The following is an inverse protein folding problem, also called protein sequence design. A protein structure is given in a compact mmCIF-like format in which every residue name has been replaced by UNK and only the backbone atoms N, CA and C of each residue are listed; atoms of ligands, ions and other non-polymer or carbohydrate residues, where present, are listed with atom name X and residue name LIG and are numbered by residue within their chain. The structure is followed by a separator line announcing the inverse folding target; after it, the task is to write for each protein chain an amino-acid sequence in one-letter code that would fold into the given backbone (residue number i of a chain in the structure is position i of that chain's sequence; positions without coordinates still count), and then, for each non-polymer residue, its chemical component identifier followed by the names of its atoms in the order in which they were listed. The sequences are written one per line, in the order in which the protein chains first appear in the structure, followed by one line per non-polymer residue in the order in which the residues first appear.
data_IF_652438469996
#
_entry.id   IF_652438469996
#
_cell.length_a   1.000
_cell.length_b   1.000
_cell.length_c   1.000
_cell.angle_alpha   90.00
_cell.angle_beta   90.00
_cell.angle_gamma   90.00
#
_symmetry.space_group_name_H-M   'P 1'
#
loop_
_entity.id
_entity.type
_entity.pdbx_description
1 polymer ?
#
# COMPACT_ATOMS: atom_id res chain seq x y z
N UNK A 1 3.78 24.01 2.56
CA UNK A 1 3.91 22.56 2.33
C UNK A 1 3.58 21.87 3.90
N UNK A 2 2.97 20.79 4.03
CA UNK A 2 2.73 20.42 5.42
C UNK A 2 3.96 19.74 6.36
N UNK A 3 4.24 19.58 7.31
CA UNK A 3 5.09 19.76 8.24
C UNK A 3 4.73 18.24 8.83
N UNK A 4 3.65 17.54 8.88
CA UNK A 4 3.76 15.84 9.25
C UNK A 4 3.09 16.44 10.92
N UNK A 5 2.58 17.06 11.06
CA UNK A 5 2.52 17.38 13.23
C UNK A 5 1.18 17.19 13.69
N UNK A 6 0.76 17.12 14.58
CA UNK A 6 -0.12 16.72 15.20
C UNK A 6 -1.58 17.50 15.04
N UNK A 7 -3.01 17.01 14.43
CA UNK A 7 -4.11 18.33 14.14
C UNK A 7 -3.77 18.90 12.53
N UNK A 8 -2.44 18.69 12.15
CA UNK A 8 -1.64 19.50 10.72
C UNK A 8 -2.49 18.13 9.76
N UNK A 9 -2.49 17.01 9.73
CA UNK A 9 -2.74 16.23 8.65
C UNK A 9 -4.09 16.09 8.83
N UNK A 10 -4.88 16.49 9.24
CA UNK A 10 -6.49 16.20 9.22
C UNK A 10 -6.75 17.68 8.40
N UNK A 11 -6.29 18.63 8.86
CA UNK A 11 -6.54 19.98 7.83
C UNK A 11 -5.83 19.16 5.84
N UNK A 12 -5.26 18.58 6.48
CA UNK A 12 -4.50 18.40 4.75
C UNK A 12 -5.21 17.39 3.65
N UNK A 13 -5.79 16.25 4.90
CA UNK A 13 -6.61 15.26 4.39
C UNK A 13 -8.23 15.30 3.93
N UNK A 14 -8.48 16.79 4.58
CA UNK A 14 -9.63 16.64 4.78
C UNK A 14 -10.34 18.36 3.84
N UNK A 15 -9.28 18.69 3.33
CA UNK A 15 -8.96 19.73 2.07
C UNK A 15 -9.62 19.67 1.09
N UNK A 16 -10.71 19.01 0.80
CA UNK A 16 -10.85 18.83 -0.41
C UNK A 16 -10.74 17.78 -1.69
N UNK A 17 -10.30 16.49 -1.47
CA UNK A 17 -10.13 15.67 -2.01
C UNK A 17 -10.06 14.29 -1.74
N UNK A 18 -9.53 13.15 -2.49
CA UNK A 18 -8.83 11.70 -2.14
C UNK A 18 -7.82 12.20 -1.61
N UNK A 19 -7.29 10.61 -0.96
CA UNK A 19 -5.60 10.38 -0.53
C UNK A 19 -5.62 9.46 -1.33
N UNK A 20 -4.00 9.76 -1.71
CA UNK A 20 -3.60 8.37 -2.29
C UNK A 20 -2.96 7.15 -1.24
N UNK A 21 -3.74 6.12 -1.11
CA UNK A 21 -3.46 5.13 0.17
C UNK A 21 -2.80 4.16 -0.02
N UNK A 22 -1.28 3.79 0.16
CA UNK A 22 -0.40 2.70 -0.64
C UNK A 22 -0.61 1.86 -0.20
N UNK A 23 -1.00 0.80 -0.15
CA UNK A 23 -1.12 -0.70 0.36
C UNK A 23 0.46 -1.52 -0.17
N UNK A 24 1.44 -1.40 0.68
CA UNK A 24 2.74 -2.25 0.11
C UNK A 24 3.53 -1.41 -1.43
N UNK A 25 2.93 -1.06 -1.88
CA UNK A 25 2.99 -0.49 -3.24
C UNK A 25 2.54 0.94 -4.26
N UNK A 26 3.31 1.63 -4.54
CA UNK A 26 3.25 3.10 -5.20
C UNK A 26 2.66 2.90 -6.92
N UNK A 27 1.54 2.56 -7.17
CA UNK A 27 1.18 2.73 -8.75
C UNK A 27 2.21 3.71 -9.95
N UNK A 28 2.31 3.26 -10.69
CA UNK A 28 3.14 4.14 -11.91
C UNK A 28 2.82 5.28 -11.76
N UNK A 29 1.41 5.69 -12.44
CA UNK A 29 0.85 7.23 -12.80
C UNK A 29 0.65 7.52 -11.25
N UNK A 30 0.92 7.37 -9.71
CA UNK A 30 1.14 7.95 -8.60
C UNK A 30 2.54 8.33 -8.86
N UNK A 31 3.40 7.73 -9.31
CA UNK A 31 4.61 7.86 -9.17
C UNK A 31 5.64 9.34 -10.12
N UNK A 32 4.49 8.74 -11.54
CA UNK A 32 4.76 10.39 -11.97
C UNK A 32 4.61 11.66 -11.55
N UNK A 33 3.63 11.76 -10.64
CA UNK A 33 2.98 12.89 -9.99
C UNK A 33 4.23 14.07 -9.38
N UNK A 34 5.43 13.15 -8.93
CA UNK A 34 6.50 13.40 -7.89
C UNK A 34 7.79 13.53 -8.01
N UNK A 35 8.44 14.12 -7.37
CA UNK A 35 10.21 14.18 -7.77
C UNK A 35 10.58 13.77 -6.15
N UNK A 36 11.93 13.22 -5.94
CA UNK A 36 12.99 13.24 -5.34
C UNK A 36 12.27 14.44 -4.12
N UNK A 37 12.39 15.50 -4.10
CA UNK A 37 12.39 16.86 -3.16
C UNK A 37 10.77 16.17 -2.73
N UNK A 38 9.79 16.21 -3.03
CA UNK A 38 8.62 16.12 -2.58
C UNK A 38 8.62 14.63 -1.54
N UNK A 39 9.86 14.40 -1.77
CA UNK A 39 10.22 13.63 0.03
C UNK A 39 10.05 14.33 1.17
N UNK A 40 8.80 14.04 1.96
CA UNK A 40 8.64 14.53 3.69
C UNK A 40 9.06 13.66 4.29
N UNK A 41 9.00 14.02 6.10
CA UNK A 41 9.46 13.36 6.96
C UNK A 41 8.35 13.77 7.57
N UNK A 42 6.89 13.05 8.66
CA UNK A 42 6.17 13.15 9.46
C UNK A 42 6.61 12.70 10.60
N UNK A 43 6.36 12.84 11.84
CA UNK A 43 6.66 12.28 13.44
C UNK A 43 5.52 11.14 14.00
N UNK A 44 4.80 11.08 12.97
CA UNK A 44 3.28 9.73 13.11
C UNK A 44 3.03 9.39 11.98
N UNK A 45 2.96 8.82 12.31
CA UNK A 45 2.06 7.79 10.85
C UNK A 45 0.39 7.72 10.82
N UNK A 46 -0.36 7.77 9.29
CA UNK A 46 -1.51 7.64 9.31
C UNK A 46 -2.04 6.95 10.35
N UNK A 47 -1.10 5.51 10.12
CA UNK A 47 -2.45 4.23 11.30
C UNK A 47 -2.77 4.86 12.71
N UNK A 48 -2.37 6.55 12.94
CA UNK A 48 -2.45 7.12 14.31
C UNK A 48 -2.76 8.26 14.13
N UNK A 49 -4.21 8.48 13.69
CA UNK A 49 -5.15 9.32 13.13
C UNK A 49 -6.52 9.65 13.86
N UNK A 50 -7.29 11.03 14.04
CA UNK A 50 -7.17 12.12 15.11
C UNK A 50 -8.45 11.63 15.96
N UNK A 51 -8.96 10.54 15.83
CA UNK A 51 -9.82 10.06 16.75
C UNK A 51 -9.25 9.37 17.51
N UNK A 52 -8.12 8.77 17.94
CA UNK A 52 -7.40 8.53 19.04
C UNK A 52 -7.17 9.18 19.65
N UNK A 53 -7.65 8.92 21.01
CA UNK A 53 -7.75 10.43 22.18
C UNK A 53 -6.25 10.51 22.45
N UNK A 54 -5.56 11.64 22.55
CA UNK A 54 -4.27 12.58 22.47
C UNK A 54 -3.65 11.51 23.64
N UNK A 55 -4.16 11.13 24.24
CA UNK A 55 -3.78 10.39 26.15
C UNK A 55 -3.06 8.69 24.82
N UNK A 56 -3.66 7.86 23.67
CA UNK A 56 -2.99 6.81 23.65
C UNK A 56 -1.91 6.51 22.45
N UNK A 57 -1.61 8.43 21.85
CA UNK A 57 -0.09 8.74 21.31
C UNK A 57 0.65 9.12 22.45
N UNK A 58 0.32 9.69 23.66
CA UNK A 58 1.29 9.73 24.67
C UNK A 58 1.58 8.64 25.09
N UNK A 59 0.37 7.85 25.36
CA UNK A 59 0.77 6.56 26.16
C UNK A 59 1.62 5.79 25.72
N UNK A 60 1.65 5.65 24.20
CA UNK A 60 2.31 4.94 22.70
C UNK A 60 3.73 5.29 22.99
N UNK A 61 4.30 6.87 22.88
CA UNK A 61 4.99 7.69 22.99
C UNK A 61 6.19 7.56 24.95
N UNK A 62 5.06 7.89 25.58
CA UNK A 62 5.54 7.23 26.95
C UNK A 62 6.57 5.91 26.95
N UNK A 63 5.89 4.54 26.52
CA UNK A 63 5.95 3.78 26.28
C UNK A 63 7.24 2.90 25.58
N UNK A 64 7.48 3.99 24.00
CA UNK A 64 8.59 4.03 22.55
C UNK A 64 9.16 4.01 23.00
N UNK A 65 10.74 3.08 22.14
CA UNK A 65 11.83 3.36 22.65
C UNK A 65 12.37 4.89 22.28
N UNK A 66 13.56 5.18 22.33
CA UNK A 66 13.75 7.01 22.43
C UNK A 66 14.39 6.82 20.71
N UNK A 67 14.07 5.74 20.12
CA UNK A 67 14.37 5.53 18.23
C UNK A 67 13.10 5.75 17.84
N UNK A 68 11.59 5.22 18.12
CA UNK A 68 10.76 5.49 18.13
C UNK A 68 10.34 6.77 18.26
N UNK A 69 10.79 7.00 19.36
CA UNK A 69 10.08 8.56 19.04
C UNK A 69 10.70 9.59 18.62
N UNK A 70 11.71 9.66 17.68
CA UNK A 70 12.85 10.70 17.02
C UNK A 70 12.35 9.46 15.63
N UNK A 71 11.63 8.71 15.32
CA UNK A 71 11.10 8.19 14.16
C UNK A 71 10.48 8.90 13.56
N UNK A 72 11.46 9.15 11.70
CA UNK A 72 10.67 10.54 10.99
C UNK A 72 10.02 9.36 9.80
N UNK A 73 8.87 9.35 9.55
CA UNK A 73 8.23 8.65 8.78
C UNK A 73 8.11 9.42 7.05
N UNK A 74 8.81 9.00 6.03
CA UNK A 74 8.69 9.38 5.05
C UNK A 74 7.14 9.50 4.28
N UNK A 75 6.89 10.41 3.77
CA UNK A 75 5.58 10.69 2.91
C UNK A 75 5.45 11.72 1.65
N UNK A 76 5.00 11.30 0.62
CA UNK A 76 4.80 12.22 -0.42
C UNK A 76 4.19 13.63 -0.93
N UNK A 77 4.41 14.45 -0.46
CA UNK A 77 3.55 15.43 -1.04
C UNK A 77 4.02 16.52 -1.94
N UNK A 78 3.35 17.38 -2.91
CA UNK A 78 3.22 17.97 -3.96
C UNK A 78 2.73 18.68 -3.94
N UNK A 79 2.28 20.12 -4.55
CA UNK A 79 1.52 20.98 -5.35
C UNK A 79 0.37 20.56 -6.36
N UNK A 80 -0.96 20.47 -6.27
CA UNK A 80 -1.48 19.98 -7.66
C UNK A 80 -0.93 20.50 -8.93
N UNK A 81 -0.55 21.49 -8.77
CA UNK A 81 0.36 22.71 -10.22
C UNK A 81 1.74 21.83 -10.36
N UNK A 82 2.31 21.48 -9.64
CA UNK A 82 3.76 20.65 -10.07
C UNK A 82 3.18 19.29 -10.52
N UNK A 83 2.18 18.58 -9.67
CA UNK A 83 1.60 16.93 -10.10
C UNK A 83 1.55 17.16 -11.63
N UNK A 84 0.63 18.23 -11.96
CA UNK A 84 0.10 18.17 -13.05
C UNK A 84 0.99 18.62 -14.49
N UNK A 85 1.88 19.32 -14.21
CA UNK A 85 3.08 19.64 -15.40
C UNK A 85 4.08 18.70 -15.46
N UNK A 86 4.32 17.84 -14.26
CA UNK A 86 5.25 16.67 -14.42
C UNK A 86 4.16 15.35 -15.31
N UNK A 87 3.05 15.57 -15.06
CA UNK A 87 2.39 14.36 -15.28
C UNK A 87 2.30 14.84 -16.97
N UNK A 88 2.09 15.93 -17.39
CA UNK A 88 2.00 16.89 -18.74
C UNK A 88 3.05 16.33 -19.20
N UNK A 89 4.28 16.33 -18.60
CA UNK A 89 5.72 16.40 -19.23
C UNK A 89 6.19 14.98 -19.89
N UNK A 90 5.67 13.96 -18.68
CA UNK A 90 6.25 12.44 -19.12
C UNK A 90 5.21 11.63 -19.64
N UNK A 91 4.14 12.68 -20.08
CA UNK A 91 2.72 12.09 -20.96
C UNK A 91 3.40 11.15 -22.00
N UNK A 92 3.56 11.39 -22.89
CA UNK A 92 4.05 10.79 -24.18
C UNK A 92 5.50 9.91 -24.23
N UNK A 93 6.15 10.01 -23.41
CA UNK A 93 7.14 9.12 -23.26
C UNK A 93 6.74 7.84 -22.44
N UNK A 94 6.11 7.58 -21.11
CA UNK A 94 5.23 6.91 -20.87
C UNK A 94 4.04 6.35 -21.29
N UNK A 95 3.71 6.98 -22.54
CA UNK A 95 2.59 6.35 -23.04
C UNK A 95 3.03 5.64 -24.45
N UNK A 96 4.45 6.12 -24.95
CA UNK A 96 5.30 5.38 -25.94
C UNK A 96 6.15 3.95 -25.62
N UNK A 97 6.01 3.89 -23.73
CA UNK A 97 6.24 2.73 -23.58
C UNK A 97 4.86 1.72 -23.19
N UNK A 98 4.23 2.10 -22.45
CA UNK A 98 2.76 1.39 -21.88
C UNK A 98 1.82 1.16 -23.23
N UNK A 99 2.11 2.05 -24.14
CA UNK A 99 1.03 1.71 -25.22
C UNK A 99 -0.38 2.57 -25.48
N UNK A 100 -0.89 3.03 -26.63
CA UNK A 100 -1.49 3.66 -26.91
C UNK A 100 -2.95 3.29 -26.28
N UNK A 101 -3.09 2.08 -25.68
CA UNK A 101 -4.31 1.25 -25.16
C UNK A 101 -4.39 2.54 -23.55
N UNK A 102 -3.13 2.66 -22.88
CA UNK A 102 -2.69 3.43 -21.42
C UNK A 102 -3.30 4.83 -22.03
N UNK A 103 -3.22 5.28 -22.83
CA UNK A 103 -3.54 6.62 -23.05
C UNK A 103 -5.29 7.26 -22.40
N UNK A 104 -6.65 6.48 -22.95
CA UNK A 104 -7.66 6.79 -22.28
C UNK A 104 -7.37 7.22 -20.49
N UNK A 105 -6.79 6.03 -20.29
CA UNK A 105 -6.65 5.74 -18.48
C UNK A 105 -5.74 6.94 -18.22
N UNK A 106 -5.11 7.36 -18.53
CA UNK A 106 -3.53 8.17 -18.33
C UNK A 106 -4.84 9.58 -17.75
N UNK A 107 -4.89 9.89 -19.21
CA UNK A 107 -6.09 11.15 -20.06
C UNK A 107 -7.15 11.23 -18.25
N UNK A 108 -8.00 10.33 -18.42
CA UNK A 108 -8.49 10.51 -17.22
C UNK A 108 -7.86 10.18 -15.83
N UNK A 109 -7.07 9.86 -15.13
CA UNK A 109 -6.54 9.86 -14.22
C UNK A 109 -5.74 11.23 -14.12
N UNK A 110 -5.45 11.90 -14.71
CA UNK A 110 -5.02 13.04 -14.87
C UNK A 110 -5.98 14.00 -14.77
N UNK A 111 -7.39 13.78 -15.31
CA UNK A 111 -8.60 14.73 -15.18
C UNK A 111 -9.33 14.40 -13.75
N UNK A 112 -9.16 13.62 -13.02
CA UNK A 112 -9.59 12.94 -11.82
C UNK A 112 -8.46 13.69 -10.40
N UNK A 113 -7.42 13.92 -11.48
CA UNK A 113 -6.38 14.33 -10.15
C UNK A 113 -6.93 15.94 -9.96
N UNK A 114 -6.95 16.74 -11.35
CA UNK A 114 -7.38 18.29 -11.44
C UNK A 114 -8.47 18.46 -11.07
N UNK A 115 -9.42 17.58 -10.80
CA UNK A 115 -11.20 17.86 -10.13
C UNK A 115 -10.95 17.59 -8.92
N UNK A 116 -10.91 16.44 -8.63
CA UNK A 116 -10.94 15.76 -7.51
C UNK A 116 -10.36 16.20 -6.23
N UNK A 117 -8.94 16.82 -6.51
CA UNK A 117 -7.94 17.15 -5.50
C UNK A 117 -7.38 18.53 -5.35
N UNK A 118 -7.70 18.79 -3.74
CA UNK A 118 -7.71 20.01 -3.42
C UNK A 118 -6.35 20.75 -3.77
N UNK A 119 -5.65 22.09 -3.32
CA UNK A 119 -4.16 22.07 -3.00
C UNK A 119 -2.91 20.90 -3.47
N UNK A 120 -3.24 20.44 -2.92
CA UNK A 120 -2.17 19.45 -2.59
C UNK A 120 -2.28 17.59 -3.46
N UNK A 121 -1.24 17.45 -3.71
CA UNK A 121 -1.69 15.54 -3.34
C UNK A 121 -0.55 15.55 -2.57
N UNK A 122 -0.81 13.84 -2.15
CA UNK A 122 -0.42 13.44 -1.10
C UNK A 122 -0.62 11.95 -0.67
N UNK A 123 0.12 11.16 -1.01
CA UNK A 123 0.40 9.92 -0.72
C UNK A 123 0.67 9.41 0.60
N UNK A 124 0.26 8.71 1.43
CA UNK A 124 -0.17 8.02 2.68
C UNK A 124 0.44 7.04 2.48
N UNK A 125 1.65 6.41 3.64
CA UNK A 125 2.59 5.72 3.94
C UNK A 125 1.77 4.57 4.57
N UNK A 126 0.52 3.73 4.87
CA UNK A 126 0.30 3.23 5.71
C UNK A 126 0.67 1.56 5.89
N UNK A 127 1.92 1.53 4.59
CA UNK A 127 2.15 -0.09 3.85
C UNK A 127 3.23 0.35 3.78
N UNK A 128 4.39 1.14 4.03
CA UNK A 128 5.19 1.09 3.66
C UNK A 128 6.26 0.06 4.84
N UNK A 129 7.32 -0.73 4.09
CA UNK A 129 8.37 -1.20 4.88
C UNK A 129 9.08 -0.15 6.45
N UNK A 130 9.36 -0.80 6.85
CA UNK A 130 10.40 -0.20 7.90
C UNK A 130 11.15 1.15 7.93
N UNK A 131 11.19 1.59 9.13
CA UNK A 131 11.80 3.41 8.99
C UNK A 131 12.96 4.20 8.66
N UNK A 132 13.72 2.87 8.67
CA UNK A 132 15.21 2.85 8.66
C UNK A 132 15.93 3.11 7.22
N UNK A 133 14.99 1.99 5.99
CA UNK A 133 15.26 2.08 4.46
C UNK A 133 14.06 2.12 3.61
N UNK A 134 12.62 2.92 4.09
CA UNK A 134 12.26 3.05 3.25
C UNK A 134 12.31 4.64 2.31
N UNK A 135 13.21 5.13 2.82
CA UNK A 135 13.79 6.24 1.92
C UNK A 135 14.89 6.17 0.89
N UNK A 136 15.42 5.15 0.67
CA UNK A 136 15.95 4.79 -0.30
C UNK A 136 15.43 4.29 -1.47
N UNK A 137 14.37 3.41 -0.51
CA UNK A 137 13.72 2.66 -1.74
C UNK A 137 12.32 3.71 -3.17
N UNK A 138 12.06 4.59 -1.74
CA UNK A 138 10.72 5.68 -2.52
C UNK A 138 12.02 6.50 -3.05
N UNK A 139 13.51 7.29 -2.80
CA UNK A 139 14.43 7.76 -3.71
C UNK A 139 14.00 7.25 -5.24
N UNK A 140 14.72 5.70 -5.01
CA UNK A 140 14.67 4.85 -6.33
C UNK A 140 13.96 4.48 -7.27
N UNK A 141 12.92 5.11 -6.15
CA UNK A 141 11.42 4.56 -7.61
C UNK A 141 11.12 6.45 -8.26
N UNK A 142 11.40 7.00 -7.41
CA UNK A 142 10.78 8.53 -8.10
C UNK A 142 12.28 9.38 -8.68
N UNK A 143 13.92 8.54 -8.26
CA UNK A 143 14.46 8.85 -9.68
C UNK A 143 14.35 8.14 -11.22
N UNK A 144 14.01 7.06 -11.05
CA UNK A 144 13.32 6.15 -12.03
C UNK A 144 12.43 6.51 -13.22
N UNK A 145 11.52 7.13 -12.31
CA UNK A 145 10.44 7.77 -13.54
C UNK A 145 11.21 9.02 -13.47
N UNK A 146 11.65 9.83 -12.84
CA UNK A 146 12.27 11.27 -13.34
C UNK A 146 13.12 11.21 -14.51
N UNK A 147 13.66 9.84 -15.06
CA UNK A 147 13.87 9.55 -16.69
C UNK A 147 13.29 10.11 -17.45
N UNK A 148 12.17 9.50 -17.21
CA UNK A 148 10.69 10.43 -18.24
C UNK A 148 10.91 11.18 -18.74
N UNK A 149 11.66 12.43 -17.75
CA UNK A 149 12.13 13.83 -18.54
C UNK A 149 12.91 13.66 -19.19
N UNK A 150 13.79 13.50 -19.81
CA UNK A 150 14.52 13.48 -20.53
C UNK A 150 14.64 11.99 -22.06
N UNK A 151 13.41 11.58 -21.90
CA UNK A 151 13.42 10.77 -22.89
C UNK A 151 12.57 9.38 -22.60
N UNK A 152 12.51 8.16 -23.31
CA UNK A 152 11.78 7.02 -22.77
C UNK A 152 13.06 5.36 -22.52
N UNK A 153 13.95 6.02 -22.27
CA UNK A 153 14.62 5.41 -21.51
C UNK A 153 13.92 5.04 -19.80
N UNK A 154 14.16 3.23 -20.46
CA UNK A 154 13.17 3.28 -18.85
C UNK A 154 14.80 2.38 -18.11
N UNK A 155 14.39 2.99 -16.80
CA UNK A 155 15.53 2.45 -15.78
C UNK A 155 14.82 0.16 -15.84
N UNK A 156 15.70 -0.35 -15.19
CA UNK A 156 15.69 -1.93 -15.25
C UNK A 156 14.36 -1.98 -14.11
N UNK A 157 14.44 -1.14 -12.96
CA UNK A 157 13.17 -1.73 -12.10
C UNK A 157 11.70 -1.07 -12.62
N UNK A 158 11.52 -0.08 -13.38
CA UNK A 158 10.45 0.56 -14.19
C UNK A 158 10.14 -0.41 -14.98
N UNK A 159 10.93 -1.24 -15.87
CA UNK A 159 10.50 -1.98 -16.93
C UNK A 159 9.80 -2.69 -16.72
N UNK A 160 10.14 -3.60 -16.39
CA UNK A 160 9.21 -5.35 -15.61
C UNK A 160 7.88 -4.92 -15.42
N UNK A 161 8.14 -4.01 -14.41
CA UNK A 161 6.53 -3.50 -14.37
C UNK A 161 5.70 -2.41 -15.98
N UNK A 162 6.16 -2.08 -16.38
CA UNK A 162 5.99 -1.71 -17.29
C UNK A 162 5.65 -2.76 -18.41
N UNK A 163 6.19 -3.78 -18.15
CA UNK A 163 5.76 -4.91 -19.23
C UNK A 163 4.42 -6.14 -18.70
N UNK A 164 4.59 -5.82 -17.24
CA UNK A 164 3.63 -6.45 -16.45
C UNK A 164 2.36 -5.78 -16.57
N UNK A 165 2.28 -4.16 -16.94
CA UNK A 165 1.13 -3.54 -17.13
C UNK A 165 0.76 -3.54 -18.71
N UNK A 166 1.39 -3.83 -19.23
CA UNK A 166 1.68 -4.24 -20.78
C UNK A 166 0.95 -5.71 -20.82
N UNK A 167 1.16 -6.56 -20.25
CA UNK A 167 0.24 -8.38 -20.11
C UNK A 167 -0.80 -8.09 -19.46
N UNK A 168 -1.49 -6.94 -18.38
CA UNK A 168 -2.31 -6.96 -17.32
C UNK A 168 -3.98 -7.01 -18.20
N UNK A 169 -4.67 -7.73 -17.88
CA UNK A 169 -6.14 -7.51 -18.42
C UNK A 169 -6.75 -6.44 -18.68
N UNK A 170 -7.57 -6.27 -19.41
CA UNK A 170 -8.25 -4.84 -19.26
C UNK A 170 -9.28 -4.24 -17.94
N UNK A 171 -9.57 -5.64 -17.16
CA UNK A 171 -10.09 -5.59 -16.06
C UNK A 171 -9.41 -4.81 -14.72
N UNK A 172 -8.01 -5.00 -15.06
CA UNK A 172 -6.71 -4.87 -14.23
C UNK A 172 -5.93 -3.44 -14.68
N UNK A 173 -5.85 -3.16 -15.69
CA UNK A 173 -5.06 -2.12 -16.19
C UNK A 173 -5.39 -0.65 -15.56
N UNK A 174 -6.60 -0.29 -15.25
CA UNK A 174 -7.10 0.62 -14.77
C UNK A 174 -6.11 0.75 -13.24
N UNK A 175 -6.78 -0.01 -12.43
CA UNK A 175 -6.55 -0.47 -10.97
C UNK A 175 -5.05 -0.67 -10.62
N UNK A 176 -4.45 -1.60 -11.65
CA UNK A 176 -2.86 -1.66 -11.01
C UNK A 176 -2.45 0.07 -11.51
N UNK A 177 -2.52 0.75 -12.74
CA UNK A 177 -1.91 1.95 -13.15
C UNK A 177 -2.35 3.04 -11.99
N UNK A 178 -3.14 3.07 -11.29
CA UNK A 178 -3.84 4.29 -11.03
C UNK A 178 -4.55 4.29 -9.19
N UNK A 179 -4.18 2.62 -8.63
CA UNK A 179 -4.83 2.58 -7.55
C UNK A 179 -6.16 2.70 -7.25
N UNK A 180 -6.16 2.57 -6.05
CA UNK A 180 -7.78 2.90 -5.64
C UNK A 180 -8.37 4.33 -5.57
N UNK A 181 -9.77 4.57 -6.04
CA UNK A 181 -10.25 5.41 -5.45
C UNK A 181 -11.82 5.20 -5.18
N UNK A 182 -12.96 5.97 -4.99
CA UNK A 182 -13.85 5.90 -4.84
C UNK A 182 -14.79 5.92 -5.25
N UNK A 183 -15.57 5.33 -6.34
CA UNK A 183 -16.58 4.53 -7.08
C UNK A 183 -18.00 4.98 -6.72
N UNK A 184 -17.99 5.51 -5.36
CA UNK A 184 -19.23 6.22 -5.19
C UNK A 184 -19.07 7.57 -4.30
N UNK A 185 -18.51 8.25 -4.98
CA UNK A 185 -18.29 9.88 -5.04
C UNK A 185 -19.24 10.44 -5.37
N UNK A 186 -20.15 11.22 -4.90
CA UNK A 186 -21.26 12.15 -5.27
C UNK A 186 -20.63 13.10 -6.45
N UNK A 187 -19.26 13.61 -6.33
CA UNK A 187 -18.88 14.22 -6.94
C UNK A 187 -17.32 13.75 -7.31
N UNK A 188 -17.17 13.88 -8.78
CA UNK A 188 -15.70 13.10 -9.28
C UNK A 188 -15.75 11.39 -8.54
N UNK A 189 -16.57 10.82 -9.44
CA UNK A 189 -16.15 9.00 -8.93
C UNK A 189 -14.96 8.73 -9.61
N UNK A 190 -14.39 7.69 -8.88
CA UNK A 190 -13.44 7.05 -9.82
C UNK A 190 -13.55 5.35 -9.74
N UNK A 191 -14.18 4.77 -11.15
CA UNK A 191 -13.54 5.19 -12.40
C UNK A 191 -14.68 6.12 -12.65
N UNK A 192 -14.29 7.41 -13.60
CA UNK A 192 -15.16 7.90 -14.33
C UNK A 192 -15.96 7.26 -15.21
N UNK A 193 -17.35 7.87 -15.66
CA UNK A 193 -18.33 6.89 -16.65
C UNK A 193 -17.60 6.53 -18.48
N UNK A 194 -16.95 7.96 -18.67
CA UNK A 194 -16.12 7.35 -20.26
C UNK A 194 -15.08 6.87 -19.60
N UNK A 195 -13.96 6.79 -18.65
CA UNK A 195 -13.38 5.69 -18.60
C UNK A 195 -14.20 4.38 -18.64
N UNK A 196 -15.01 4.21 -17.84
CA UNK A 196 -16.27 2.86 -17.28
C UNK A 196 -16.07 2.52 -19.22
N UNK A 197 -16.46 2.89 -20.06
CA UNK A 197 -17.41 2.96 -21.25
C UNK A 197 -15.92 2.62 -22.00
N UNK A 198 -15.15 2.96 -21.81
CA UNK A 198 -13.50 2.49 -22.37
C UNK A 198 -13.10 1.28 -22.26
N UNK A 199 -13.65 1.08 -20.53
CA UNK A 199 -13.05 -0.02 -19.89
C UNK A 199 -14.08 -0.65 -18.67
N UNK A 200 -14.86 -1.21 -19.86
CA UNK A 200 -16.01 -1.52 -18.88
C UNK A 200 -16.00 -2.80 -18.18
N UNK A 201 -14.77 -3.81 -17.82
CA UNK A 201 -14.14 -4.37 -16.80
C UNK A 201 -14.23 -3.46 -15.91
N UNK A 202 -13.16 -2.48 -15.71
CA UNK A 202 -13.05 -1.72 -14.19
C UNK A 202 -14.23 -1.15 -14.06
N UNK A 203 -15.91 -1.12 -14.51
CA UNK A 203 -16.96 -0.73 -13.54
C UNK A 203 -17.03 -1.36 -12.18
N UNK A 204 -17.09 -0.14 -11.30
CA UNK A 204 -17.79 -1.13 -10.05
C UNK A 204 -18.99 -2.05 -9.98
N UNK A 205 -17.94 -3.75 -9.73
CA UNK A 205 -19.22 -4.38 -9.54
C UNK A 205 -20.49 -3.86 -8.45
N UNK A 206 -21.91 -4.52 -8.85
CA UNK A 206 -22.78 -4.50 -8.14
C UNK A 206 -22.70 -4.78 -7.00
N UNK A 207 -23.09 -4.26 -5.76
CA UNK A 207 -23.38 -4.86 -4.47
C UNK A 207 -24.39 -5.94 -4.58
N UNK A 208 -24.38 -6.92 -4.30
CA UNK A 208 -25.20 -8.29 -4.12
C UNK A 208 -25.69 -7.45 -2.51
N UNK A 209 -27.15 -7.24 -2.61
CA UNK A 209 -28.11 -6.68 -1.72
C UNK A 209 -27.52 -7.87 -0.39
N UNK A 210 -27.47 -7.01 0.52
CA UNK A 210 -26.98 -7.41 1.38
C UNK A 210 -28.83 -8.40 2.18
N UNK A 211 -28.23 -10.12 1.88
CA UNK A 211 -29.26 -11.24 2.16
C UNK A 211 -29.55 -10.67 3.88
N UNK A 212 -30.79 -10.74 3.99
CA UNK A 212 -31.10 -10.34 5.08
C UNK A 212 -30.57 -11.11 6.56
N UNK A 213 -29.37 -10.79 6.93
CA UNK A 213 -28.67 -11.19 7.55
C UNK A 213 -28.89 -10.25 8.83
N UNK A 214 -29.37 -10.66 10.15
CA UNK A 214 -29.69 -10.07 11.10
C UNK A 214 -28.71 -8.59 11.52
N UNK A 215 -28.98 -7.92 12.43
CA UNK A 215 -28.13 -6.71 12.62
C UNK A 215 -27.28 -6.96 13.29
N UNK A 216 -26.15 -6.83 12.40
CA UNK A 216 -24.76 -6.40 13.18
C UNK A 216 -24.77 -5.29 13.81
N UNK A 217 -24.34 -6.05 15.24
CA UNK A 217 -23.98 -4.76 16.49
C UNK A 217 -22.97 -3.76 15.97
N UNK A 218 -23.17 -2.31 15.63
CA UNK A 218 -22.29 -1.40 15.42
C UNK A 218 -20.88 -1.73 16.73
N UNK A 219 -20.24 -2.85 16.51
CA UNK A 219 -18.89 -2.42 17.20
C UNK A 219 -17.48 -2.69 16.15
N UNK A 220 -17.15 -1.48 15.99
CA UNK A 220 -15.82 -1.27 15.35
C UNK A 220 -14.89 -2.53 16.03
N UNK A 221 -14.78 -3.70 14.96
CA UNK A 221 -14.11 -4.77 15.22
C UNK A 221 -12.77 -3.94 15.12
N UNK A 222 -11.65 -3.27 16.00
CA UNK A 222 -10.50 -3.91 16.42
C UNK A 222 -10.28 -5.17 16.25
N UNK A 223 -9.63 -5.67 15.70
CA UNK A 223 -8.93 -7.14 15.84
C UNK A 223 -8.29 -7.47 16.87
N UNK A 224 -9.32 -7.44 18.46
CA UNK A 224 -8.80 -7.94 19.72
C UNK A 224 -7.71 -9.11 19.42
N UNK A 225 -6.04 -9.23 19.94
CA UNK A 225 -5.84 -10.62 18.88
C UNK A 225 -6.12 -12.11 19.93
N UNK A 226 -6.94 -12.16 19.60
CA UNK A 226 -7.89 -13.73 19.80
C UNK A 226 -6.58 -14.25 20.22
N UNK A 227 -6.88 -14.45 21.62
CA UNK A 227 -6.01 -15.59 22.27
C UNK A 227 -5.54 -16.96 21.92
N UNK A 228 -6.81 -17.18 21.60
CA UNK A 228 -6.55 -18.72 20.14
C UNK A 228 -5.22 -18.67 19.21
N UNK A 229 -5.00 -17.80 18.60
CA UNK A 229 -3.77 -17.44 17.99
C UNK A 229 -2.66 -17.42 18.10
N UNK A 230 -2.52 -16.34 19.42
CA UNK A 230 -1.07 -16.21 20.37
C UNK A 230 -1.34 -17.56 20.91
N UNK A 231 -2.24 -18.77 21.76
CA UNK A 231 -1.87 -19.99 22.07
C UNK A 231 -1.56 -20.43 20.80
N UNK A 232 -1.95 -20.77 19.48
CA UNK A 232 -1.17 -21.37 18.38
C UNK A 232 0.16 -21.14 18.30
N UNK A 233 0.86 -20.21 18.64
CA UNK A 233 1.83 -19.82 18.02
C UNK A 233 2.96 -19.61 19.05
N UNK A 234 2.81 -19.59 20.82
CA UNK A 234 3.11 -20.20 21.16
C UNK A 234 3.52 -21.93 21.45
N UNK A 235 2.22 -22.57 20.89
CA UNK A 235 2.28 -24.09 21.00
C UNK A 235 3.26 -24.16 20.02
N UNK A 236 3.47 -23.56 18.40
CA UNK A 236 4.14 -23.51 17.25
C UNK A 236 5.58 -23.28 17.83
N UNK A 237 5.93 -22.74 18.69
CA UNK A 237 7.68 -22.21 19.24
C UNK A 237 8.18 -23.35 19.96
N UNK A 238 7.11 -23.91 20.86
CA UNK A 238 7.25 -24.86 22.35
C UNK A 238 7.92 -26.13 20.94
N UNK A 239 6.91 -26.72 20.15
CA UNK A 239 6.79 -27.21 19.35
C UNK A 239 8.40 -27.35 18.55
N UNK A 240 8.83 -26.40 18.21
CA UNK A 240 9.67 -26.00 17.64
C UNK A 240 11.19 -25.96 17.82
N UNK A 241 10.97 -26.00 19.64
CA UNK A 241 12.17 -25.44 20.34
C UNK A 241 12.37 -26.63 20.62
N UNK A 242 11.22 -27.31 21.31
CA UNK A 242 11.42 -29.05 21.65
C UNK A 242 12.21 -29.80 20.79
N UNK A 243 11.85 -30.00 19.46
CA UNK A 243 12.46 -30.70 18.58
C UNK A 243 14.11 -30.62 17.97
N UNK A 244 13.96 -29.54 18.07
CA UNK A 244 15.51 -29.13 17.88
C UNK A 244 16.14 -29.41 18.97
N UNK A 245 15.98 -28.91 20.17
CA UNK A 245 16.51 -28.95 21.58
C UNK A 245 16.55 -31.04 22.06
N UNK A 246 15.53 -31.37 21.74
CA UNK A 246 15.43 -32.84 22.01
C UNK A 246 16.42 -33.63 21.07
N UNK A 247 16.22 -33.28 19.22
CA UNK A 247 17.20 -34.05 17.97
C UNK A 247 18.49 -33.95 18.61
N UNK A 248 18.84 -32.60 19.06
CA UNK A 248 20.45 -32.14 19.03
C UNK A 248 21.11 -32.92 20.57
N UNK A 249 20.70 -33.14 21.79
CA UNK A 249 20.48 -33.52 22.59
C UNK A 249 20.51 -34.61 22.94
N UNK A 250 19.84 -35.75 22.20
CA UNK A 250 20.22 -37.31 21.76
C UNK A 250 21.27 -37.81 20.80
N UNK A 251 21.18 -36.36 19.40
CA UNK A 251 21.78 -37.15 18.25
C UNK A 251 23.50 -36.03 18.13
N UNK A 252 23.92 -35.03 18.94
CA UNK A 252 24.96 -33.88 19.08
C UNK A 252 25.08 -33.39 17.43
N UNK A 253 23.67 -33.66 16.76
CA UNK A 253 24.19 -33.08 15.54
C UNK A 253 23.18 -32.25 15.35
N UNK A 254 23.23 -30.75 14.86
CA UNK A 254 23.14 -29.71 14.49
C UNK A 254 21.78 -30.14 12.97
N UNK A 255 22.85 -30.38 12.11
CA UNK A 255 21.90 -31.21 10.92
C UNK A 255 21.32 -31.97 10.93
N UNK A 256 20.89 -32.64 11.46
CA UNK A 256 19.88 -33.89 12.06
C UNK A 256 18.56 -32.92 13.17
N UNK A 257 18.81 -31.81 13.80
CA UNK A 257 17.99 -31.20 14.47
C UNK A 257 17.22 -30.12 13.43
N UNK A 258 17.96 -29.84 12.12
CA UNK A 258 17.33 -28.72 11.43
C UNK A 258 16.99 -29.54 10.03
N UNK A 259 17.04 -31.08 10.20
CA UNK A 259 16.03 -31.80 8.97
C UNK A 259 15.08 -32.35 9.70
N UNK A 260 15.13 -32.56 11.14
CA UNK A 260 13.93 -32.71 11.82
C UNK A 260 13.05 -31.80 12.05
N UNK A 261 13.66 -30.46 12.49
CA UNK A 261 12.57 -29.51 12.16
C UNK A 261 11.96 -29.22 10.66
N UNK A 262 12.56 -28.98 9.90
CA UNK A 262 12.13 -29.04 8.32
C UNK A 262 10.65 -30.08 8.53
N UNK A 263 10.55 -31.61 8.29
CA UNK A 263 10.08 -32.54 8.31
C UNK A 263 8.59 -32.19 8.99
N UNK A 264 8.70 -31.68 10.57
CA UNK A 264 7.66 -31.05 11.24
C UNK A 264 7.41 -29.63 10.63
N UNK A 265 7.55 -29.07 10.43
CA UNK A 265 7.24 -27.82 9.58
C UNK A 265 5.97 -27.97 8.28
N UNK A 266 6.73 -29.30 7.81
CA UNK A 266 6.02 -29.60 6.46
C UNK A 266 5.20 -30.11 6.30
N UNK A 267 4.84 -31.41 7.34
CA UNK A 267 3.70 -31.94 8.39
C UNK A 267 2.79 -31.13 8.49
N UNK A 268 3.20 -30.44 9.59
CA UNK A 268 2.00 -29.23 10.11
C UNK A 268 1.44 -28.76 9.22
N UNK A 269 2.19 -28.10 8.09
CA UNK A 269 1.52 -27.33 6.67
C UNK A 269 0.95 -28.41 6.16
N UNK A 270 0.75 -29.53 6.11
CA UNK A 270 -0.08 -30.41 5.14
C UNK A 270 -1.32 -30.71 5.71
N UNK A 271 -1.26 -31.04 7.40
CA UNK A 271 -2.30 -31.00 7.99
C UNK A 271 -3.58 -29.75 8.14
N UNK A 272 -2.77 -28.62 8.26
CA UNK A 272 -3.62 -27.23 7.86
C UNK A 272 -3.93 -27.15 6.94
N UNK A 273 -3.31 -27.13 5.63
CA UNK A 273 -3.86 -27.45 4.42
C UNK A 273 -5.25 -28.35 3.97
N UNK A 274 -4.99 -29.53 4.39
CA UNK A 274 -6.19 -30.60 4.10
C UNK A 274 -7.27 -30.53 4.92
N UNK A 275 -7.31 -29.88 6.40
CA UNK A 275 -8.28 -29.79 7.03
C UNK A 275 -9.02 -28.30 6.21
N UNK A 276 -8.40 -27.32 5.76
CA UNK A 276 -9.25 -26.34 4.96
C UNK A 276 -9.91 -26.72 3.42
N UNK A 277 -9.60 -27.94 3.11
CA UNK A 277 -10.01 -28.52 1.92
C UNK A 277 -11.72 -29.21 2.23
N UNK A 278 -11.83 -29.73 3.80
CA UNK A 278 -13.15 -30.15 3.97
C UNK A 278 -14.03 -29.43 4.54
N UNK A 279 -13.78 -28.35 4.52
CA UNK A 279 -14.59 -26.95 4.58
C UNK A 279 -15.31 -26.32 3.26
#
# INVERSE_FOLDING_TARGET
MPEGRKGELKTYFSAGGPSLEANAYFPLFWRILFATEDIRFAYVIDDFDPDDDAIEIEEFLEGAAPEERDARYPYLVTTKGLALERAARRRDNLIALLGERYRPIFDAFVDYIRSAYGGFILIRTSGLPDVTDATEGMTTELEQVAALDHGAHVPAGVAEEIEDLKRAPDTDAVWRSTGVGNPRAEIHPWPSKTLIEAFPACAPRARQAPSARAPASDTKRYRAPNTLDKVLEWVAIFVFAGVAVGTWAVTRSVWKAVVATAVVTAAMAWLLARVQRTD
#
